data_IF_781282396986
#
_entry.id   IF_781282396986
#
_cell.length_a   1.000
_cell.length_b   1.000
_cell.length_c   1.000
_cell.angle_alpha   90.00
_cell.angle_beta   90.00
_cell.angle_gamma   90.00
#
_symmetry.space_group_name_H-M   'P 1'
#
loop_
_entity.id
_entity.type
_entity.pdbx_description
1 polymer ?
#
# COMPACT_ATOMS: atom_id res chain seq x y z
N UNK A 1 10.95 -0.41 18.84
CA UNK A 1 9.96 -1.54 18.44
C UNK A 1 9.82 -1.66 16.83
N UNK A 2 9.95 -2.50 16.10
CA UNK A 2 9.58 -2.79 15.11
C UNK A 2 8.39 -1.96 14.69
N UNK A 3 7.39 -1.58 13.51
CA UNK A 3 6.02 -1.40 13.20
C UNK A 3 5.94 -1.73 11.65
N UNK A 4 5.16 -2.67 11.25
CA UNK A 4 4.73 -2.33 9.85
C UNK A 4 3.32 -1.87 9.75
N UNK A 5 2.94 -1.17 9.04
CA UNK A 5 1.72 -0.92 8.62
C UNK A 5 1.12 -1.63 7.11
N UNK A 6 -0.07 -2.57 7.67
CA UNK A 6 -0.31 -3.11 6.58
C UNK A 6 -1.58 -2.87 5.85
N UNK A 7 -1.92 -2.40 4.79
CA UNK A 7 -2.87 -1.94 4.05
C UNK A 7 -2.61 -2.89 2.23
N UNK A 8 -4.63 -2.59 2.23
CA UNK A 8 -4.57 -3.84 1.21
C UNK A 8 -4.27 -3.20 -0.44
N UNK A 9 -4.44 -2.00 -0.53
CA UNK A 9 -4.29 -0.93 -1.99
C UNK A 9 -4.30 0.44 -1.41
N UNK A 10 -3.31 1.26 -2.03
CA UNK A 10 -3.37 2.71 -1.87
C UNK A 10 -3.11 3.67 -2.84
N UNK A 11 -4.26 3.67 -3.92
CA UNK A 11 -4.84 4.22 -5.34
C UNK A 11 -5.18 4.83 -5.43
N UNK A 12 -6.26 5.35 -4.52
CA UNK A 12 -6.96 6.74 -4.37
C UNK A 12 -7.41 7.32 -2.86
N UNK A 13 -7.16 8.21 -2.25
CA UNK A 13 -7.84 8.65 -0.82
C UNK A 13 -9.59 8.21 -0.20
N UNK A 14 -9.72 7.74 0.01
CA UNK A 14 -11.05 7.35 0.88
C UNK A 14 -10.98 6.95 2.48
N UNK A 15 -11.55 6.45 3.07
CA UNK A 15 -12.06 6.16 4.40
C UNK A 15 -10.87 5.86 5.24
N UNK A 16 -10.06 4.69 4.65
CA UNK A 16 -9.15 3.80 4.87
C UNK A 16 -7.75 4.10 4.82
N UNK A 17 -7.78 4.81 3.90
CA UNK A 17 -6.46 5.66 3.84
C UNK A 17 -6.20 6.85 4.86
N UNK A 18 -7.26 7.56 5.26
CA UNK A 18 -7.56 8.78 6.53
C UNK A 18 -7.38 7.97 7.66
N UNK A 19 -7.78 6.69 7.72
CA UNK A 19 -6.84 5.89 9.04
C UNK A 19 -5.67 5.39 8.90
N UNK A 20 -4.92 4.98 7.62
CA UNK A 20 -3.48 5.17 7.42
C UNK A 20 -2.71 6.26 7.65
N UNK A 21 -3.30 7.49 7.61
CA UNK A 21 -2.64 8.59 7.66
C UNK A 21 -2.25 8.88 9.06
N UNK A 22 -3.48 8.78 9.48
CA UNK A 22 -3.37 8.74 11.21
C UNK A 22 -2.17 7.85 12.27
N UNK A 23 -2.16 6.61 11.44
CA UNK A 23 -1.37 5.65 11.66
C UNK A 23 0.17 6.06 11.39
N UNK A 24 0.46 6.64 10.09
CA UNK A 24 1.39 6.86 9.75
C UNK A 24 2.23 8.42 10.71
N UNK A 25 0.73 9.56 11.18
CA UNK A 25 1.64 10.23 12.38
C UNK A 25 1.92 9.34 13.72
N UNK A 26 1.08 8.76 14.28
CA UNK A 26 1.57 8.11 15.13
C UNK A 26 3.01 7.06 14.92
N UNK A 27 3.03 6.86 13.87
CA UNK A 27 4.27 5.69 13.78
C UNK A 27 5.02 6.60 12.30
N UNK A 28 5.47 7.20 12.13
CA UNK A 28 6.04 7.66 11.45
C UNK A 28 7.52 6.85 10.77
N UNK A 29 7.95 6.23 11.80
CA UNK A 29 9.21 5.51 11.07
C UNK A 29 8.75 3.88 10.85
N UNK A 30 7.33 3.55 10.48
CA UNK A 30 7.23 2.55 10.14
C UNK A 30 6.55 2.22 8.75
N UNK A 31 7.42 1.24 7.70
CA UNK A 31 7.02 0.74 6.73
C UNK A 31 5.55 0.50 6.04
N UNK A 32 5.38 0.89 5.26
CA UNK A 32 4.10 0.58 4.89
C UNK A 32 3.71 -0.91 3.56
N UNK A 33 3.18 -2.07 4.13
CA UNK A 33 3.33 -3.15 2.95
C UNK A 33 1.60 -3.24 2.19
N UNK A 34 1.71 -2.80 1.24
CA UNK A 34 0.44 -3.26 0.24
C UNK A 34 0.75 -4.24 -0.87
N UNK A 35 -0.70 -4.24 -1.24
CA UNK A 35 -0.98 -4.80 -3.35
C UNK A 35 -0.50 -4.13 -3.95
N UNK A 36 -0.94 -3.08 -4.05
CA UNK A 36 -0.53 -1.72 -4.68
C UNK A 36 -0.59 -0.18 -4.61
N UNK A 37 0.11 0.62 -5.05
CA UNK A 37 -0.39 1.79 -4.55
C UNK A 37 -0.29 2.61 -6.17
N UNK A 38 -0.42 3.53 -6.23
CA UNK A 38 -0.52 5.19 -6.58
C UNK A 38 0.99 6.00 -5.77
N UNK A 39 2.41 6.22 -6.49
CA UNK A 39 3.02 7.55 -6.29
C UNK A 39 2.42 8.78 -5.72
N UNK A 40 1.46 9.00 -6.23
CA UNK A 40 0.98 10.45 -5.86
C UNK A 40 0.03 10.25 -4.68
N UNK A 41 -0.51 9.06 -4.50
CA UNK A 41 -1.16 8.72 -3.30
C UNK A 41 -0.83 8.68 -1.88
N UNK A 42 0.51 7.44 -1.60
CA UNK A 42 1.21 7.46 -1.19
C UNK A 42 1.83 8.46 -0.30
N UNK A 43 2.43 9.44 -1.36
CA UNK A 43 3.18 11.15 -0.78
C UNK A 43 1.86 11.93 -0.27
N UNK A 44 0.58 11.63 -0.80
CA UNK A 44 -0.08 12.71 -0.20
C UNK A 44 -0.56 12.32 1.39
N UNK A 45 -0.39 10.77 1.33
CA UNK A 45 -0.17 10.23 2.93
C UNK A 45 0.78 10.50 3.39
N UNK A 46 2.31 11.03 3.44
CA UNK A 46 3.38 11.43 4.06
C UNK A 46 4.40 10.29 3.75
N UNK A 47 4.18 9.49 2.78
CA UNK A 47 5.04 8.52 2.90
C UNK A 47 6.34 8.81 1.79
N UNK A 48 7.33 8.21 1.90
CA UNK A 48 8.47 8.17 0.93
C UNK A 48 8.30 6.39 0.23
N UNK A 49 8.85 6.85 -1.04
CA UNK A 49 8.57 5.46 -1.64
C UNK A 49 9.97 4.38 -1.31
N UNK A 50 10.84 4.62 -0.77
CA UNK A 50 11.58 3.91 0.11
C UNK A 50 10.93 3.43 1.60
N UNK A 51 10.42 3.95 2.01
CA UNK A 51 9.29 3.26 2.83
C UNK A 51 7.71 2.33 2.46
N UNK A 52 7.54 2.63 1.38
CA UNK A 52 6.59 1.47 1.29
C UNK A 52 6.93 0.33 0.14
N UNK A 53 6.75 -1.08 0.60
CA UNK A 53 6.81 -1.91 0.01
C UNK A 53 5.76 -2.72 -0.92
N UNK A 54 5.38 -2.89 -2.00
CA UNK A 54 4.03 -3.39 -2.89
C UNK A 54 4.77 -4.75 -3.26
N UNK A 55 3.34 -5.34 -3.63
CA UNK A 55 3.38 -6.96 -4.40
C UNK A 55 3.81 -6.43 -5.54
N UNK A 56 4.04 -7.58 -6.49
CA UNK A 56 4.78 -8.12 -7.60
C UNK A 56 3.42 -7.40 -8.41
N UNK A 57 2.29 -7.33 -8.09
CA UNK A 57 1.04 -6.77 -8.85
C UNK A 57 1.51 -5.35 -9.13
N UNK A 58 2.24 -4.59 -8.33
CA UNK A 58 2.17 -3.20 -8.89
C UNK A 58 3.50 -2.70 -9.87
N UNK A 59 4.06 -3.84 -10.06
CA UNK A 59 5.28 -3.65 -11.21
C UNK A 59 4.50 -3.78 -12.40
N UNK A 60 3.03 -4.07 -12.89
CA UNK A 60 2.54 -4.79 -13.95
C UNK A 60 2.02 -2.78 -14.44
N UNK A 61 2.37 -2.49 -15.95
CA UNK A 61 1.58 -1.48 -16.11
C UNK A 61 0.51 -1.18 -16.55
N UNK A 62 -0.56 -0.33 -16.06
CA UNK A 62 -1.78 -0.16 -15.98
C UNK A 62 -2.48 -0.98 -15.37
N UNK A 63 -1.98 -1.74 -14.41
CA UNK A 63 -2.71 -2.18 -13.43
C UNK A 63 -3.81 -1.50 -12.99
N UNK A 64 -3.38 -0.38 -12.02
CA UNK A 64 -3.87 0.48 -11.27
C UNK A 64 -4.91 0.86 -11.55
N UNK A 65 -5.31 1.35 -13.21
CA UNK A 65 -6.56 1.11 -13.97
C UNK A 65 -7.48 0.62 -13.50
N UNK A 66 -6.97 -1.14 -13.89
CA UNK A 66 -7.41 -1.80 -13.76
C UNK A 66 -7.59 -3.13 -12.22
N UNK A 67 -7.19 -2.67 -11.47
CA UNK A 67 -6.97 -3.45 -10.43
C UNK A 67 -7.92 -4.54 -9.45
N UNK A 68 -9.16 -3.69 -9.76
CA UNK A 68 -10.54 -5.06 -9.35
C UNK A 68 -10.73 -5.99 -10.34
N UNK A 69 -9.82 -6.16 -11.29
CA UNK A 69 -9.90 -7.17 -12.23
C UNK A 69 -9.14 -8.42 -11.74
N UNK A 70 -8.41 -8.06 -10.42
CA UNK A 70 -7.01 -8.64 -9.61
C UNK A 70 -7.32 -9.23 -8.31
N UNK A 71 -8.81 -8.91 -8.05
CA UNK A 71 -9.18 -9.37 -7.15
C UNK A 71 -8.87 -10.54 -6.28
N UNK A 72 -9.13 -11.85 -7.42
CA UNK A 72 -9.34 -13.07 -7.20
C UNK A 72 -7.33 -13.31 -6.74
N UNK A 73 -6.49 -12.58 -7.28
CA UNK A 73 -5.10 -13.04 -7.78
C UNK A 73 -4.79 -12.28 -6.08
N UNK A 74 -5.36 -11.36 -5.56
CA UNK A 74 -4.91 -10.87 -4.03
C UNK A 74 -4.62 -11.49 -2.86
N UNK A 75 -5.44 -12.46 -2.59
CA UNK A 75 -5.07 -13.13 -1.53
C UNK A 75 -3.74 -14.30 -1.87
N UNK A 76 -3.40 -14.51 -2.85
CA UNK A 76 -1.62 -14.78 -3.05
C UNK A 76 -1.23 -13.65 -2.84
N UNK A 77 -1.39 -12.88 -3.69
CA UNK A 77 -0.48 -11.47 -3.56
C UNK A 77 0.17 -10.89 -2.50
N UNK A 78 -0.98 -11.19 -1.35
CA UNK A 78 -0.91 -10.67 0.02
C UNK A 78 0.27 -11.42 0.45
N UNK A 79 0.29 -12.95 0.66
CA UNK A 79 0.88 -13.78 1.41
C UNK A 79 2.17 -13.89 1.07
N UNK A 80 2.39 -12.74 -0.41
CA UNK A 80 4.35 -12.96 -0.81
C UNK A 80 5.03 -11.83 0.07
N UNK A 81 4.37 -10.89 0.38
CA UNK A 81 4.25 -10.07 1.77
C UNK A 81 5.20 -10.54 2.66
N UNK A 82 6.93 -10.41 2.80
CA UNK A 82 7.74 -10.77 3.78
C UNK A 82 7.82 -9.25 4.66
N UNK A 83 7.73 -9.66 6.17
CA UNK A 83 7.37 -8.44 6.81
C UNK A 83 7.97 -8.60 8.37
#
# INVERSE_FOLDING_TARGET
MKIALVHDWVVSLGGAEKCLENFRQLYPQAHLYTLLYKTETIKELGFVENQVTASFLNKKRGIIDKYRRYLPVFPYAIEQLDL
#
